data_IF_095405809909
#
_entry.id   IF_095405809909
#
_cell.length_a   1.000
_cell.length_b   1.000
_cell.length_c   1.000
_cell.angle_alpha   90.00
_cell.angle_beta   90.00
_cell.angle_gamma   90.00
#
_symmetry.space_group_name_H-M   'P 1'
#
loop_
_entity.id
_entity.type
_entity.pdbx_description
1 polymer ?
#
# COMPACT_ATOMS: atom_id res chain seq x y z
N UNK A 1 21.74 14.04 -17.28
CA UNK A 1 20.80 14.43 -16.83
C UNK A 1 20.97 13.74 -15.26
N UNK A 2 20.39 14.46 -14.45
CA UNK A 2 20.45 14.27 -12.91
C UNK A 2 20.09 13.59 -12.09
N UNK A 3 20.39 12.31 -11.96
CA UNK A 3 20.11 10.95 -10.90
C UNK A 3 20.08 11.89 -9.47
N UNK A 4 18.90 12.09 -9.48
CA UNK A 4 18.25 12.76 -7.88
C UNK A 4 18.22 11.92 -7.55
N UNK A 5 19.04 11.72 -6.03
CA UNK A 5 19.10 10.56 -5.61
C UNK A 5 18.41 10.92 -4.10
N UNK A 6 17.21 10.85 -4.42
CA UNK A 6 15.98 9.89 -3.27
C UNK A 6 16.05 8.80 -3.09
N UNK A 7 16.55 8.47 -1.81
CA UNK A 7 16.83 7.01 -1.32
C UNK A 7 15.12 7.15 -1.44
N UNK A 8 15.31 5.41 -2.13
CA UNK A 8 13.85 4.70 -2.83
C UNK A 8 14.07 3.39 -2.24
N UNK A 9 12.82 3.49 -1.68
CA UNK A 9 13.03 1.75 -0.89
C UNK A 9 12.96 0.74 -2.23
N UNK A 10 13.75 -0.03 -1.82
CA UNK A 10 14.21 -0.89 -2.79
C UNK A 10 13.61 -2.09 -2.73
N UNK A 11 13.14 -2.78 -3.86
CA UNK A 11 12.13 -3.65 -4.25
C UNK A 11 12.23 -4.88 -3.05
N UNK A 12 13.84 -5.08 -2.73
CA UNK A 12 13.56 -6.78 -1.39
C UNK A 12 12.86 -5.67 -0.11
N UNK A 13 13.06 -4.26 -0.24
CA UNK A 13 12.74 -4.06 0.96
C UNK A 13 11.35 -3.57 1.35
N UNK A 14 10.68 -3.59 0.06
CA UNK A 14 9.27 -3.45 -0.09
C UNK A 14 8.50 -5.33 0.32
N UNK A 15 9.76 -6.11 -0.52
CA UNK A 15 8.94 -7.50 -0.24
C UNK A 15 9.10 -7.45 1.33
N UNK A 16 9.73 -7.64 2.02
CA UNK A 16 9.98 -7.37 3.52
C UNK A 16 8.94 -6.88 4.34
N UNK A 17 8.58 -5.49 3.84
CA UNK A 17 7.33 -4.61 4.53
C UNK A 17 5.81 -5.90 3.88
N UNK A 18 5.61 -6.00 3.23
CA UNK A 18 4.82 -7.03 2.83
C UNK A 18 4.07 -7.85 3.58
N UNK A 19 5.47 -8.92 3.93
CA UNK A 19 6.01 -9.73 4.89
C UNK A 19 5.28 -9.63 6.05
N UNK A 20 5.98 -9.10 6.81
CA UNK A 20 6.08 -8.02 8.24
C UNK A 20 4.77 -7.93 8.36
N UNK A 21 3.92 -7.33 7.49
CA UNK A 21 2.88 -6.73 7.37
C UNK A 21 1.91 -7.75 7.64
N UNK A 22 1.78 -8.55 6.80
CA UNK A 22 1.11 -9.70 6.33
C UNK A 22 1.12 -10.67 7.87
N UNK A 23 2.05 -11.02 8.45
CA UNK A 23 2.04 -11.84 10.02
C UNK A 23 1.12 -11.02 10.83
N UNK A 24 1.23 -9.51 11.22
CA UNK A 24 0.65 -8.71 11.75
C UNK A 24 -0.88 -8.75 11.63
N UNK A 25 -1.45 -9.37 10.47
CA UNK A 25 -2.60 -9.40 10.07
C UNK A 25 -3.24 -10.41 10.37
N UNK A 26 -2.60 -11.76 11.00
CA UNK A 26 -2.93 -13.04 10.52
C UNK A 26 -3.02 -13.29 12.50
N UNK A 27 -1.88 -12.67 13.20
CA UNK A 27 -2.10 -12.19 14.61
C UNK A 27 -3.35 -11.50 15.39
N UNK A 28 -4.09 -10.82 14.91
CA UNK A 28 -5.49 -10.57 15.05
C UNK A 28 -6.78 -11.92 14.91
N UNK A 29 -6.28 -13.00 14.18
CA UNK A 29 -6.91 -13.90 14.60
C UNK A 29 -7.22 -15.02 15.37
N UNK A 30 -6.96 -14.45 17.01
CA UNK A 30 -7.41 -15.52 17.88
C UNK A 30 -6.81 -16.96 17.91
N UNK A 31 -5.60 -16.97 17.32
CA UNK A 31 -4.30 -18.19 17.81
C UNK A 31 -3.31 -17.46 18.41
N UNK A 32 -2.80 -17.70 19.84
CA UNK A 32 -2.08 -16.97 20.57
C UNK A 32 -0.80 -17.47 19.91
N UNK A 33 0.39 -17.35 18.57
CA UNK A 33 1.68 -17.80 18.41
C UNK A 33 2.00 -16.63 17.55
N UNK A 34 2.40 -15.75 18.15
CA UNK A 34 3.53 -14.82 18.23
C UNK A 34 4.96 -16.53 18.02
N UNK A 35 5.51 -16.66 16.82
CA UNK A 35 6.97 -17.66 16.71
C UNK A 35 7.34 -17.18 17.60
N UNK A 36 7.89 -17.26 18.58
CA UNK A 36 9.37 -17.63 19.69
C UNK A 36 10.15 -16.89 18.29
N UNK A 37 10.87 -15.81 18.63
CA UNK A 37 12.39 -15.58 17.90
C UNK A 37 12.71 -16.53 16.88
N UNK A 38 12.24 -16.78 16.02
CA UNK A 38 12.74 -17.45 14.43
C UNK A 38 14.37 -17.01 14.47
N UNK A 39 15.39 -18.31 14.58
CA UNK A 39 16.87 -17.67 14.49
C UNK A 39 16.80 -17.41 13.01
N UNK A 40 17.25 -16.73 12.75
CA UNK A 40 17.27 -15.70 11.39
C UNK A 40 18.62 -16.54 10.60
N UNK A 41 19.34 -17.55 11.06
CA UNK A 41 19.99 -18.56 10.46
C UNK A 41 18.99 -19.25 10.04
N UNK A 42 17.95 -19.75 9.93
CA UNK A 42 17.21 -20.64 9.32
C UNK A 42 16.46 -20.28 8.05
N UNK A 43 16.70 -18.91 7.90
CA UNK A 43 15.64 -18.05 6.82
C UNK A 43 16.20 -18.44 5.27
N UNK A 44 15.36 -19.17 4.64
CA UNK A 44 16.26 -18.85 3.13
C UNK A 44 17.05 -17.88 2.58
N UNK A 45 18.24 -18.39 1.24
CA UNK A 45 18.98 -17.42 1.00
C UNK A 45 18.11 -15.94 0.51
N UNK A 46 16.82 -16.21 -0.26
CA UNK A 46 16.40 -15.34 -0.48
C UNK A 46 15.64 -14.23 -0.02
N UNK A 47 15.07 -14.52 1.64
CA UNK A 47 14.77 -14.30 2.97
C UNK A 47 15.64 -13.59 3.35
N UNK A 48 17.23 -13.38 3.52
CA UNK A 48 18.37 -13.15 3.83
C UNK A 48 18.48 -11.86 3.41
N UNK A 49 18.26 -12.06 1.72
CA UNK A 49 18.82 -10.70 1.08
C UNK A 49 17.06 -9.51 1.19
N UNK A 50 16.33 -10.28 1.62
CA UNK A 50 15.15 -9.25 1.78
C UNK A 50 15.43 -8.89 3.04
N UNK A 51 16.07 -9.45 4.47
CA UNK A 51 16.49 -8.94 5.73
C UNK A 51 17.51 -7.87 5.42
N UNK A 52 18.20 -8.00 4.76
CA UNK A 52 19.71 -7.51 4.29
C UNK A 52 18.67 -6.22 3.68
N UNK A 53 18.06 -5.71 3.02
CA UNK A 53 17.67 -4.88 2.33
C UNK A 53 16.60 -3.71 3.37
N UNK A 54 15.87 -4.68 4.56
CA UNK A 54 15.17 -4.26 5.26
C UNK A 54 15.95 -3.35 6.46
N UNK A 55 17.08 -4.25 6.40
CA UNK A 55 18.11 -3.27 8.02
C UNK A 55 18.95 -1.94 7.03
N UNK A 56 18.76 -2.14 5.88
CA UNK A 56 19.49 -0.87 5.21
C UNK A 56 18.45 -0.06 5.15
N UNK A 57 17.03 0.13 4.72
CA UNK A 57 16.30 0.78 4.74
C UNK A 57 15.75 1.52 6.32
N UNK A 58 15.94 0.66 7.20
CA UNK A 58 15.37 0.42 8.83
C UNK A 58 16.93 1.62 9.22
N UNK A 59 18.02 1.47 9.52
CA UNK A 59 19.58 2.14 9.52
C UNK A 59 19.37 3.56 9.15
N UNK A 60 18.98 3.43 7.47
CA UNK A 60 18.94 5.07 6.65
C UNK A 60 17.97 6.38 7.29
N UNK A 61 16.87 5.25 7.73
CA UNK A 61 15.47 6.03 8.58
C UNK A 61 15.85 6.65 9.97
N UNK A 62 16.94 5.78 10.79
CA UNK A 62 17.46 6.06 11.80
C UNK A 62 18.67 7.55 11.89
N UNK A 63 19.16 6.96 10.96
CA UNK A 63 20.02 8.48 10.39
C UNK A 63 19.70 9.96 9.81
N UNK A 64 18.49 9.48 9.30
CA UNK A 64 17.33 10.75 9.37
C UNK A 64 17.03 11.62 9.85
N UNK A 65 16.30 10.43 11.29
CA UNK A 65 16.16 11.14 12.22
C UNK A 65 16.48 11.88 12.70
N UNK A 66 18.19 11.43 13.42
CA UNK A 66 19.31 11.84 13.79
C UNK A 66 19.30 13.41 13.55
N UNK A 67 19.51 13.85 12.20
CA UNK A 67 20.01 14.58 11.16
C UNK A 67 19.06 16.14 11.53
N UNK A 68 17.91 15.49 11.50
CA UNK A 68 16.75 16.30 11.55
C UNK A 68 16.28 17.13 13.05
N UNK A 69 16.82 16.41 14.33
CA UNK A 69 16.99 17.51 15.55
C UNK A 69 18.15 18.01 15.74
N UNK A 70 19.34 17.97 14.95
CA UNK A 70 20.09 18.61 14.59
C UNK A 70 20.54 19.85 14.01
N UNK A 71 19.35 20.21 13.43
CA UNK A 71 19.53 21.52 12.65
C UNK A 71 18.74 23.03 13.69
N UNK A 72 18.61 22.66 14.79
CA UNK A 72 18.84 24.64 15.35
C UNK A 72 19.78 25.34 15.65
N UNK A 73 19.21 26.15 15.14
CA UNK A 73 20.59 27.33 14.77
C UNK A 73 21.07 27.39 16.91
N UNK A 74 22.38 26.73 17.09
CA UNK A 74 23.14 26.81 17.93
C UNK A 74 24.22 27.92 17.79
N UNK A 75 24.18 29.42 18.08
CA UNK A 75 25.11 30.63 17.97
C UNK A 75 26.69 29.82 18.74
N UNK A 76 27.32 30.34 17.89
CA UNK A 76 29.15 30.34 18.39
C UNK A 76 29.44 29.55 19.41
N UNK A 77 29.94 28.01 18.88
CA UNK A 77 31.40 27.39 19.42
C UNK A 77 31.85 26.30 19.27
N UNK A 78 33.15 26.06 19.00
CA UNK A 78 33.65 25.20 18.07
C UNK A 78 33.43 23.94 19.47
N UNK A 79 33.12 22.89 18.98
CA UNK A 79 33.97 21.47 19.60
C UNK A 79 33.57 20.57 18.36
N UNK A 80 34.52 20.03 17.58
CA UNK A 80 34.38 18.62 16.70
C UNK A 80 34.41 17.98 17.64
N UNK A 81 33.11 17.25 18.01
CA UNK A 81 33.54 15.66 18.70
C UNK A 81 32.33 14.83 17.49
N UNK A 82 32.67 14.03 16.90
CA UNK A 82 32.41 12.51 15.97
C UNK A 82 31.49 12.15 17.37
N UNK A 83 30.30 12.60 17.10
CA UNK A 83 29.43 11.64 18.09
C UNK A 83 28.96 10.34 17.53
N UNK A 84 29.76 9.51 18.24
CA UNK A 84 29.50 7.70 17.79
C UNK A 84 27.67 7.59 17.95
N UNK A 85 27.43 6.60 16.95
CA UNK A 85 25.61 6.38 17.25
C UNK A 85 25.53 5.39 18.51
N UNK A 86 24.12 6.54 19.32
CA UNK A 86 24.24 6.11 20.31
C UNK A 86 23.45 4.67 20.31
N UNK A 87 23.97 4.09 21.26
CA UNK A 87 23.53 2.15 21.40
C UNK A 87 22.34 2.10 21.05
N UNK A 88 21.38 2.91 21.57
CA UNK A 88 19.91 2.84 21.63
C UNK A 88 19.12 2.68 20.29
N UNK A 89 19.51 3.48 19.77
CA UNK A 89 19.36 3.44 17.79
C UNK A 89 19.96 2.04 17.25
N UNK A 90 20.85 1.56 17.54
CA UNK A 90 21.39 0.14 16.81
C UNK A 90 20.72 -0.95 17.85
N UNK A 91 20.02 -1.39 19.36
CA UNK A 91 19.82 -2.06 19.95
C UNK A 91 17.96 -2.08 19.07
N UNK A 92 17.08 -0.74 19.11
CA UNK A 92 15.93 -0.79 18.32
C UNK A 92 15.61 -1.09 17.23
N UNK A 93 16.98 -0.87 15.81
CA UNK A 93 17.07 -1.37 14.79
C UNK A 93 17.26 -2.96 14.73
N UNK A 94 18.04 -3.49 15.35
CA UNK A 94 17.96 -5.09 15.74
C UNK A 94 17.14 -6.12 16.59
N UNK A 95 16.39 -5.09 17.29
CA UNK A 95 15.07 -5.82 17.38
C UNK A 95 13.84 -5.85 16.55
N UNK A 96 14.08 -4.48 15.80
CA UNK A 96 13.13 -4.65 14.56
C UNK A 96 13.07 -5.56 13.77
N UNK A 97 14.34 -5.92 13.33
CA UNK A 97 14.96 -7.01 12.23
C UNK A 97 14.68 -8.70 12.85
N UNK A 98 14.41 -9.11 13.89
CA UNK A 98 14.40 -9.69 14.43
C UNK A 98 12.74 -10.19 14.40
N UNK A 99 12.07 -9.18 14.60
CA UNK A 99 10.91 -8.81 14.36
C UNK A 99 10.47 -9.17 13.49
N UNK A 100 11.11 -8.95 11.84
CA UNK A 100 10.56 -8.91 10.32
C UNK A 100 11.07 -10.23 10.32
N UNK A 101 12.38 -10.96 10.50
CA UNK A 101 12.76 -12.53 10.61
C UNK A 101 11.46 -13.14 11.23
N UNK A 102 11.13 -13.13 12.20
CA UNK A 102 10.08 -13.81 12.95
C UNK A 102 8.99 -13.64 12.15
N UNK A 103 8.41 -12.62 11.45
CA UNK A 103 7.42 -12.63 10.59
C UNK A 103 7.35 -13.44 9.19
N UNK A 104 8.67 -13.22 8.65
CA UNK A 104 8.78 -13.62 7.59
C UNK A 104 8.80 -15.74 8.02
N UNK A 105 9.39 -16.04 8.28
CA UNK A 105 9.25 -17.38 9.33
C UNK A 105 7.67 -17.80 9.96
N UNK A 106 7.15 -16.72 10.46
CA UNK A 106 5.93 -17.05 10.48
C UNK A 106 4.97 -17.14 9.43
N UNK A 107 5.14 -16.79 8.12
CA UNK A 107 4.10 -16.57 6.84
C UNK A 107 4.50 -17.69 5.92
N UNK A 108 5.82 -18.00 5.95
CA UNK A 108 6.40 -19.02 5.04
C UNK A 108 5.84 -20.20 5.67
N UNK A 109 5.84 -20.49 7.07
CA UNK A 109 5.92 -21.38 7.80
C UNK A 109 4.19 -22.02 7.54
N UNK A 110 3.51 -21.85 6.45
CA UNK A 110 2.11 -21.60 6.98
C UNK A 110 1.90 -22.44 5.59
N UNK A 111 0.65 -23.50 6.28
CA UNK A 111 -0.20 -24.56 5.38
C UNK A 111 -0.93 -23.42 3.89
N UNK A 112 -1.32 -22.40 4.27
CA UNK A 112 -2.18 -21.94 3.58
C UNK A 112 -1.87 -20.50 3.40
N UNK A 113 -1.13 -20.29 2.24
CA UNK A 113 -0.69 -18.96 1.35
C UNK A 113 -1.75 -17.50 1.49
N UNK A 114 -1.39 -16.95 2.70
CA UNK A 114 -2.22 -15.32 3.37
C UNK A 114 -2.06 -14.38 1.78
N UNK A 115 -3.15 -13.83 2.20
CA UNK A 115 -3.41 -12.43 1.18
C UNK A 115 -3.65 -11.29 1.79
N UNK A 116 -3.22 -10.45 1.26
CA UNK A 116 -3.47 -9.17 1.99
C UNK A 116 -4.28 -7.86 0.71
N UNK A 117 -5.08 -6.85 1.15
CA UNK A 117 -5.73 -6.03 0.35
C UNK A 117 -4.49 -4.74 0.35
N UNK A 118 -4.52 -3.90 -0.47
CA UNK A 118 -3.61 -3.04 0.09
C UNK A 118 -4.01 -1.89 0.77
N UNK A 119 -5.31 -1.60 1.18
CA UNK A 119 -6.40 -0.86 2.27
C UNK A 119 -6.46 -1.13 3.51
N UNK A 120 -5.76 -2.55 3.77
CA UNK A 120 -5.84 -3.48 5.07
C UNK A 120 -4.23 -3.45 5.11
N UNK A 121 -3.22 -3.52 3.99
CA UNK A 121 -2.00 -2.70 4.54
C UNK A 121 -1.35 -1.65 5.14
N UNK A 122 -1.87 -0.55 4.14
CA UNK A 122 -2.09 0.54 4.89
C UNK A 122 -2.37 0.78 5.82
N UNK A 123 -3.67 0.50 6.71
CA UNK A 123 -4.11 0.22 8.00
C UNK A 123 -3.25 -0.19 8.73
N UNK A 124 -2.43 -1.32 8.68
CA UNK A 124 -1.67 -1.91 9.56
C UNK A 124 -0.03 -1.45 9.67
N UNK A 125 0.03 -0.89 8.52
CA UNK A 125 1.64 -0.19 8.10
C UNK A 125 1.14 1.12 9.21
N UNK A 126 0.40 1.60 9.72
CA UNK A 126 -0.03 3.01 10.37
C UNK A 126 0.59 2.81 11.63
N UNK A 127 0.08 1.36 12.41
CA UNK A 127 -0.06 0.90 13.33
C UNK A 127 1.26 0.47 13.76
N UNK A 128 2.46 0.18 13.22
CA UNK A 128 3.43 0.31 12.73
C UNK A 128 4.28 0.50 12.91
N UNK A 129 4.08 1.72 12.09
CA UNK A 129 4.83 3.24 12.55
C UNK A 129 4.89 3.69 13.81
N UNK A 130 3.64 3.91 14.23
CA UNK A 130 2.88 4.31 15.83
C UNK A 130 4.36 3.63 16.88
N UNK A 131 4.29 1.89 16.52
CA UNK A 131 5.26 1.55 17.20
C UNK A 131 6.60 1.88 16.95
N UNK A 132 7.21 2.18 15.89
CA UNK A 132 8.46 2.48 15.28
C UNK A 132 9.02 3.51 15.96
N UNK A 133 8.26 4.50 16.33
CA UNK A 133 8.23 5.93 16.43
C UNK A 133 8.74 6.70 15.63
N UNK A 134 8.83 6.56 14.39
CA UNK A 134 8.91 6.89 13.28
C UNK A 134 7.60 8.13 12.89
N UNK A 135 7.87 8.97 12.77
CA UNK A 135 7.72 10.16 12.70
C UNK A 135 8.12 10.66 11.31
N UNK A 136 7.18 11.03 10.18
CA UNK A 136 7.20 11.49 8.92
C UNK A 136 7.69 12.66 8.73
N UNK A 137 9.19 12.97 8.83
CA UNK A 137 10.05 13.68 8.40
C UNK A 137 9.33 13.89 6.67
N UNK A 138 9.08 15.36 6.24
CA UNK A 138 8.94 15.52 4.85
C UNK A 138 10.04 15.32 3.84
N UNK A 139 9.81 14.40 2.85
CA UNK A 139 11.74 13.35 2.75
C UNK A 139 12.50 12.59 2.98
N UNK A 140 11.71 12.07 4.29
CA UNK A 140 12.66 10.83 4.69
C UNK A 140 11.75 9.64 3.94
N UNK A 141 12.42 8.84 3.75
CA UNK A 141 12.59 7.43 3.10
C UNK A 141 11.97 6.68 4.43
N UNK A 142 10.89 6.21 4.67
CA UNK A 142 10.63 5.81 5.89
C UNK A 142 9.34 3.99 5.51
N UNK A 143 10.39 2.98 6.13
CA UNK A 143 10.04 1.83 6.05
C UNK A 143 9.12 1.92 7.51
N UNK A 144 7.90 0.86 7.25
CA UNK A 144 7.43 0.13 5.92
C UNK A 144 6.89 1.33 4.90
N UNK A 145 7.28 1.10 3.62
CA UNK A 145 6.54 1.83 2.38
C UNK A 145 5.28 1.72 2.13
N UNK A 146 4.22 2.86 1.70
CA UNK A 146 2.93 2.96 1.27
C UNK A 146 2.46 1.61 0.19
N UNK A 147 1.26 1.60 0.06
CA UNK A 147 0.84 0.53 -0.95
C UNK A 147 1.10 0.84 -2.38
N UNK A 148 1.16 2.41 -2.73
CA UNK A 148 1.44 2.75 -3.42
C UNK A 148 2.91 2.56 -4.24
N UNK A 149 3.48 2.63 -3.41
CA UNK A 149 5.31 2.16 -3.83
C UNK A 149 5.72 1.00 -4.33
N UNK A 150 4.53 0.02 -3.15
CA UNK A 150 4.28 -1.62 -4.29
C UNK A 150 3.90 -1.87 -5.59
N UNK A 151 3.33 -0.67 -5.89
CA UNK A 151 2.55 -0.29 -7.38
C UNK A 151 3.24 -0.01 -8.06
N UNK A 152 4.27 1.10 -7.50
CA UNK A 152 4.94 1.75 -8.74
C UNK A 152 6.30 0.81 -8.95
N UNK A 153 6.54 -0.16 -7.98
CA UNK A 153 7.98 -1.37 -8.13
C UNK A 153 7.61 -2.07 -8.85
N UNK A 154 6.11 -2.85 -8.33
CA UNK A 154 5.56 -4.32 -9.10
C UNK A 154 4.71 -4.06 -10.24
N UNK A 155 4.17 -2.92 -10.70
CA UNK A 155 3.28 -2.60 -11.10
C UNK A 155 1.48 -3.17 -11.00
N UNK A 156 1.51 -4.12 -10.17
CA UNK A 156 0.20 -3.79 -10.01
C UNK A 156 0.45 -4.23 -7.91
N UNK A 157 -0.69 -4.64 -6.99
CA UNK A 157 -0.50 -5.17 -5.93
C UNK A 157 -0.54 -6.50 -5.87
N UNK A 158 -1.14 -6.90 -7.21
CA UNK A 158 -1.14 -8.30 -6.93
C UNK A 158 0.43 -9.03 -7.33
N UNK A 159 1.10 -8.55 -8.29
CA UNK A 159 2.35 -8.63 -8.56
C UNK A 159 2.97 -8.18 -7.79
N UNK A 160 2.89 -7.74 -6.77
CA UNK A 160 3.71 -7.46 -5.71
C UNK A 160 3.47 -8.17 -4.54
N UNK A 161 2.35 -9.26 -4.18
CA UNK A 161 2.01 -10.13 -3.19
C UNK A 161 2.27 -10.86 -4.32
N UNK A 162 2.57 -11.61 -5.37
CA UNK A 162 3.37 -12.36 -6.05
C UNK A 162 4.45 -12.74 -5.84
N UNK A 163 4.95 -11.66 -5.70
CA UNK A 163 6.62 -11.26 -5.68
C UNK A 163 6.95 -11.53 -4.49
N UNK A 164 6.11 -11.20 -3.52
CA UNK A 164 6.70 -11.55 -1.86
C UNK A 164 6.14 -13.03 -1.82
N UNK A 165 6.04 -14.02 -2.58
CA UNK A 165 4.92 -15.23 -2.12
C UNK A 165 3.76 -15.15 -1.61
N UNK A 166 3.00 -13.85 -1.52
CA UNK A 166 1.94 -14.00 -1.26
C UNK A 166 0.70 -14.58 -1.75
N UNK A 167 -0.38 -15.46 -1.82
CA UNK A 167 -1.75 -15.34 -2.19
C UNK A 167 -2.27 -14.03 -3.17
N UNK A 168 -2.61 -14.32 -4.13
CA UNK A 168 -3.35 -13.52 -5.01
C UNK A 168 -4.95 -12.99 -4.32
N UNK A 169 -5.35 -12.11 -4.26
CA UNK A 169 -7.03 -11.69 -4.19
C UNK A 169 -7.53 -11.90 -5.59
N UNK A 170 -8.17 -12.70 -5.64
CA UNK A 170 -9.11 -13.10 -6.94
C UNK A 170 -9.84 -12.00 -7.24
N UNK A 171 -10.19 -11.25 -6.33
CA UNK A 171 -10.97 -10.09 -6.53
C UNK A 171 -9.83 -9.16 -6.81
N UNK A 172 -9.35 -9.14 -7.83
CA UNK A 172 -8.81 -7.69 -9.05
C UNK A 172 -9.57 -7.95 -10.40
N UNK A 173 -9.89 -7.07 -10.36
CA UNK A 173 -10.07 -6.82 -11.55
C UNK A 173 -9.37 -7.00 -13.09
N UNK A 174 -9.41 -8.19 -13.87
CA UNK A 174 -8.34 -8.30 -14.47
C UNK A 174 -8.14 -6.71 -15.33
N UNK A 175 -6.73 -6.64 -15.88
CA UNK A 175 -6.49 -5.79 -16.23
C UNK A 175 -7.31 -5.22 -17.96
N UNK A 176 -7.96 -4.34 -17.78
CA UNK A 176 -8.78 -4.29 -18.96
C UNK A 176 -10.04 -4.61 -18.81
N UNK A 177 -10.54 -5.20 -17.35
CA UNK A 177 -12.14 -6.01 -17.44
C UNK A 177 -12.54 -4.65 -16.97
N UNK A 178 -13.40 -3.97 -17.93
CA UNK A 178 -14.51 -2.92 -17.68
C UNK A 178 -15.74 -3.72 -16.57
N UNK A 179 -15.93 -3.42 -15.20
CA UNK A 179 -16.78 -4.08 -14.57
C UNK A 179 -18.48 -3.98 -15.72
N UNK A 180 -18.28 -3.23 -16.50
CA UNK A 180 -19.47 -3.11 -17.33
C UNK A 180 -19.04 -3.21 -18.79
N UNK A 181 -19.83 -3.38 -19.74
CA UNK A 181 -19.68 -3.66 -21.26
C UNK A 181 -20.42 -2.70 -21.68
N UNK A 182 -20.02 -2.31 -23.03
CA UNK A 182 -20.39 -1.47 -23.68
C UNK A 182 -22.11 -1.41 -24.05
N UNK A 183 -22.98 -2.65 -23.62
CA UNK A 183 -24.07 -2.92 -23.77
C UNK A 183 -25.03 -2.60 -22.47
N UNK A 184 -24.62 -2.81 -21.24
CA UNK A 184 -24.29 -2.51 -20.03
C UNK A 184 -24.74 -0.98 -19.94
N UNK A 185 -23.32 -0.03 -20.40
CA UNK A 185 -23.51 1.42 -20.31
C UNK A 185 -24.92 1.84 -20.93
N UNK A 186 -25.31 1.20 -22.14
CA UNK A 186 -26.18 1.52 -23.19
C UNK A 186 -27.50 1.18 -22.28
N UNK A 187 -27.54 0.29 -21.73
CA UNK A 187 -28.55 -0.56 -21.30
C UNK A 187 -29.43 0.87 -19.31
N UNK A 188 -27.99 1.03 -18.76
CA UNK A 188 -28.04 1.76 -17.72
C UNK A 188 -28.65 3.35 -17.98
N UNK A 189 -28.28 3.75 -18.80
CA UNK A 189 -28.88 5.19 -19.65
C UNK A 189 -30.34 5.10 -20.04
N UNK A 190 -30.35 3.80 -20.76
CA UNK A 190 -31.89 3.71 -21.34
C UNK A 190 -32.63 3.30 -20.44
N UNK A 191 -32.54 2.53 -19.71
CA UNK A 191 -33.60 2.59 -17.95
C UNK A 191 -33.43 4.02 -17.30
N UNK A 192 -32.31 4.64 -17.34
CA UNK A 192 -32.67 6.35 -16.64
C UNK A 192 -33.10 6.88 -17.27
N UNK A 193 -33.26 7.07 -18.40
CA UNK A 193 -34.04 7.91 -19.56
C UNK A 193 -35.40 7.89 -19.55
N UNK A 194 -36.13 6.10 -19.63
CA UNK A 194 -37.42 5.88 -19.39
C UNK A 194 -37.97 6.26 -17.66
N UNK A 195 -37.23 6.25 -17.12
CA UNK A 195 -37.06 6.81 -15.59
C UNK A 195 -37.72 8.21 -15.45
N UNK A 196 -36.77 9.04 -16.09
CA UNK A 196 -36.70 10.47 -16.04
C UNK A 196 -38.05 11.11 -16.58
N UNK A 197 -38.65 10.33 -17.61
CA UNK A 197 -39.48 10.65 -18.39
C UNK A 197 -40.48 9.63 -17.97
N UNK A 198 -40.94 8.91 -16.84
CA UNK A 198 -41.71 8.42 -15.83
C UNK A 198 -42.19 9.30 -14.97
N UNK A 199 -40.67 10.34 -14.16
CA UNK A 199 -41.01 11.22 -13.20
C UNK A 199 -41.32 12.49 -14.03
N UNK A 200 -40.86 12.84 -15.19
CA UNK A 200 -41.29 14.03 -16.01
C UNK A 200 -40.10 14.76 -15.43
N UNK A 201 -38.79 14.55 -15.11
CA UNK A 201 -37.51 15.09 -14.81
C UNK A 201 -36.68 15.09 -15.76
N UNK A 202 -36.15 15.94 -15.86
CA UNK A 202 -34.43 16.09 -16.50
C UNK A 202 -33.49 15.17 -16.16
N UNK A 203 -33.00 14.60 -17.87
CA UNK A 203 -32.05 13.56 -17.43
C UNK A 203 -30.25 14.17 -17.58
N UNK A 204 -30.61 15.30 -16.32
CA UNK A 204 -29.10 15.58 -15.88
C UNK A 204 -27.74 14.07 -15.35
N UNK A 205 -26.66 15.04 -15.86
CA UNK A 205 -25.92 14.43 -14.85
C UNK A 205 -25.51 14.02 -13.39
N UNK A 206 -26.50 15.28 -12.97
CA UNK A 206 -26.63 15.28 -11.33
C UNK A 206 -27.90 14.14 -10.88
N UNK A 207 -28.86 14.23 -11.45
CA UNK A 207 -29.68 13.16 -11.54
C UNK A 207 -29.45 11.31 -12.00
N UNK A 208 -28.29 11.19 -12.44
CA UNK A 208 -27.79 9.91 -13.06
C UNK A 208 -26.43 9.81 -11.48
N UNK A 209 -26.44 10.70 -11.39
CA UNK A 209 -25.31 10.85 -9.90
C UNK A 209 -26.17 10.00 -9.40
N UNK A 210 -27.26 10.51 -8.84
CA UNK A 210 -28.31 10.36 -7.72
C UNK A 210 -28.48 8.73 -7.74
N UNK A 211 -29.06 8.36 -9.34
CA UNK A 211 -29.35 7.57 -9.51
C UNK A 211 -28.27 5.91 -9.43
N UNK A 212 -27.75 6.37 -9.83
CA UNK A 212 -26.20 5.47 -9.68
C UNK A 212 -25.71 5.17 -7.76
N UNK A 213 -26.00 6.01 -7.21
CA UNK A 213 -26.01 5.80 -5.93
C UNK A 213 -27.22 5.35 -5.08
N UNK A 214 -28.12 5.12 -5.69
CA UNK A 214 -29.49 3.95 -5.13
C UNK A 214 -29.11 2.70 -5.77
N UNK A 215 -28.35 2.59 -7.32
CA UNK A 215 -28.50 1.48 -7.97
C UNK A 215 -26.97 1.12 -7.65
N UNK A 216 -26.53 1.24 -6.61
CA UNK A 216 -24.81 0.85 -6.53
C UNK A 216 -24.76 -0.57 -6.77
N UNK A 217 -23.65 -0.92 -7.59
CA UNK A 217 -23.35 -1.93 -7.83
C UNK A 217 -23.90 -2.76 -9.60
N UNK A 218 -25.20 -2.19 -10.30
CA UNK A 218 -25.83 -3.09 -11.06
C UNK A 218 -25.68 -1.98 -11.60
N UNK A 219 -25.12 -0.43 -12.03
CA UNK A 219 -25.45 0.33 -12.61
C UNK A 219 -23.78 1.44 -13.05
N UNK A 220 -23.40 1.90 -14.21
CA UNK A 220 -22.08 2.40 -14.02
C UNK A 220 -22.12 3.74 -12.89
N UNK A 221 -21.27 4.28 -12.40
CA UNK A 221 -21.01 5.72 -11.91
C UNK A 221 -21.06 6.04 -13.32
N UNK A 222 -21.59 7.90 -12.69
CA UNK A 222 -21.67 8.71 -13.65
C UNK A 222 -20.31 9.07 -13.96
N UNK A 223 -19.27 9.32 -13.29
CA UNK A 223 -18.31 9.26 -13.93
C UNK A 223 -17.26 8.01 -15.12
N UNK A 224 -17.80 6.89 -14.52
CA UNK A 224 -17.10 5.95 -15.73
C UNK A 224 -18.27 6.16 -16.88
N UNK A 225 -19.46 6.37 -17.00
CA UNK A 225 -20.31 6.95 -18.26
C UNK A 225 -19.52 7.99 -18.68
N UNK A 226 -19.49 9.27 -18.12
CA UNK A 226 -18.50 9.97 -18.83
C UNK A 226 -17.24 9.67 -19.98
N UNK A 227 -16.42 8.86 -18.92
CA UNK A 227 -15.23 8.39 -19.37
C UNK A 227 -15.27 7.51 -20.45
N UNK A 228 -16.14 6.83 -20.40
CA UNK A 228 -16.87 5.65 -21.67
C UNK A 228 -17.10 6.50 -23.52
N UNK A 229 -18.21 7.81 -23.14
CA UNK A 229 -18.92 8.00 -23.99
C UNK A 229 -17.91 9.27 -24.34
N UNK A 230 -17.18 9.87 -23.42
CA UNK A 230 -16.05 10.90 -23.70
C UNK A 230 -16.81 12.97 -23.12
N UNK A 231 -18.37 12.32 -23.27
CA UNK A 231 -19.28 13.56 -22.21
C UNK A 231 -20.81 12.53 -22.18
N UNK A 232 -21.20 13.52 -21.18
CA UNK A 232 -22.93 13.37 -21.06
C UNK A 232 -23.52 13.38 -21.80
N UNK A 233 -23.34 14.51 -22.99
CA UNK A 233 -23.81 14.65 -23.99
C UNK A 233 -24.11 13.58 -25.25
N UNK A 234 -22.68 12.92 -25.24
CA UNK A 234 -22.65 12.07 -26.39
C UNK A 234 -23.19 10.37 -25.56
N UNK A 235 -22.78 10.12 -24.34
CA UNK A 235 -23.81 9.20 -23.66
C UNK A 235 -25.25 9.48 -23.91
N UNK A 236 -25.91 10.42 -24.15
CA UNK A 236 -27.20 10.70 -24.08
C UNK A 236 -27.62 10.36 -25.14
N UNK A 237 -26.86 11.41 -26.80
CA UNK A 237 -26.40 10.81 -28.29
C UNK A 237 -27.00 9.32 -28.47
N UNK A 238 -26.03 8.54 -27.81
CA UNK A 238 -25.63 7.07 -28.32
C UNK A 238 -26.93 6.42 -27.85
N UNK A 239 -27.67 6.72 -26.92
CA UNK A 239 -28.91 6.03 -26.70
C UNK A 239 -30.36 6.31 -26.92
N UNK A 240 -30.23 7.82 -27.84
CA UNK A 240 -31.46 8.02 -28.45
C UNK A 240 -31.26 7.71 -29.74
#
# INVERSE_FOLDING_TARGET
MSDSGKTHTSSPAVLGALLFITARSLDDADVPGTPASADPAQLSPADKEILAEVELALTAQTDDSGRSESSAPTDDSAQSGAAAPTDDSTSSVTSTLAEVAAAFAHVRGRAEVPSLTASRYDRLRKTVLESLGAASAQGATIWPPTSQTAVQRFGSWNEALKAAGLATNKIGRAKGQLRFDADAYATAIAEFLADCESRGTAATYKAYTEYAAEHKVEVPSAAAVRKFYGSWNAALAAVR
#
